data_IF_399098910019
#
_entry.id   IF_399098910019
#
_cell.length_a   1.000
_cell.length_b   1.000
_cell.length_c   1.000
_cell.angle_alpha   90.00
_cell.angle_beta   90.00
_cell.angle_gamma   90.00
#
_symmetry.space_group_name_H-M   'P 1'
#
loop_
_entity.id
_entity.type
_entity.pdbx_description
1 polymer ?
#
# COMPACT_ATOMS: atom_id res chain seq x y z
N UNK A 1 30.53 -33.14 24.86
CA UNK A 1 29.92 -31.52 24.97
C UNK A 1 29.43 -31.33 23.79
N UNK A 2 28.08 -30.54 23.07
CA UNK A 2 27.64 -30.92 21.98
C UNK A 2 27.27 -29.48 21.56
N UNK A 3 28.11 -28.82 20.24
CA UNK A 3 28.33 -27.85 19.82
C UNK A 3 26.95 -26.96 19.47
N UNK A 4 27.00 -25.49 19.57
CA UNK A 4 25.87 -24.94 19.19
C UNK A 4 25.33 -24.79 17.97
N UNK A 5 24.10 -25.42 17.30
CA UNK A 5 23.46 -24.81 16.10
C UNK A 5 23.00 -23.26 15.87
N UNK A 6 24.33 -23.15 14.34
CA UNK A 6 23.99 -21.85 13.96
C UNK A 6 22.64 -21.60 13.40
N UNK A 7 22.29 -20.59 14.10
CA UNK A 7 20.53 -19.53 13.88
C UNK A 7 20.22 -19.77 12.34
N UNK A 8 19.54 -20.51 11.34
CA UNK A 8 18.98 -20.34 10.32
C UNK A 8 18.46 -18.94 10.04
N UNK A 9 18.94 -18.45 9.02
CA UNK A 9 18.41 -16.87 8.58
C UNK A 9 17.13 -17.27 7.85
N UNK A 10 16.37 -16.77 8.62
CA UNK A 10 14.63 -16.98 8.06
C UNK A 10 14.62 -16.12 7.18
N UNK A 11 14.67 -17.11 5.91
CA UNK A 11 14.35 -16.53 4.30
C UNK A 11 12.93 -15.66 4.82
N UNK A 12 12.79 -14.58 4.44
CA UNK A 12 11.29 -13.62 4.75
C UNK A 12 10.16 -14.57 3.47
N UNK A 13 9.26 -15.25 4.33
CA UNK A 13 8.52 -16.07 3.10
C UNK A 13 7.41 -14.56 2.37
N UNK A 14 7.84 -14.29 1.37
CA UNK A 14 7.07 -13.18 0.22
C UNK A 14 5.48 -13.51 0.23
N UNK A 15 4.99 -13.04 1.10
CA UNK A 15 3.06 -13.40 1.12
C UNK A 15 3.00 -12.38 0.05
N UNK A 16 1.94 -13.21 -1.17
CA UNK A 16 1.67 -12.22 -1.83
C UNK A 16 0.10 -12.31 -1.75
N UNK A 17 -0.16 -11.52 -2.13
CA UNK A 17 -1.99 -11.09 -2.32
C UNK A 17 -2.64 -10.43 -3.57
N UNK A 18 -3.60 -11.05 -4.26
CA UNK A 18 -4.03 -10.56 -5.50
C UNK A 18 -5.07 -10.03 -5.06
N UNK A 19 -5.75 -8.71 -5.17
CA UNK A 19 -7.38 -8.82 -5.32
C UNK A 19 -7.71 -7.72 -6.93
N UNK A 20 -8.32 -8.72 -7.56
CA UNK A 20 -9.36 -7.58 -8.84
C UNK A 20 -10.34 -6.65 -8.28
N UNK A 21 -10.45 -6.10 -7.73
CA UNK A 21 -11.43 -5.17 -6.83
C UNK A 21 -11.07 -4.44 -5.53
N UNK A 22 -11.46 -2.99 -5.68
CA UNK A 22 -10.89 -2.02 -5.42
C UNK A 22 -11.12 -1.89 -4.03
N UNK A 23 -12.08 -2.10 -3.82
CA UNK A 23 -13.34 -2.31 -2.15
C UNK A 23 -12.41 -3.69 -1.47
N UNK A 24 -11.62 -4.19 -1.95
CA UNK A 24 -10.89 -5.34 -0.91
C UNK A 24 -9.60 -4.74 -0.18
N UNK A 25 -9.38 -3.53 -0.96
CA UNK A 25 -8.30 -2.38 -0.40
C UNK A 25 -7.87 -2.49 0.69
N UNK A 26 -9.41 -1.93 1.99
CA UNK A 26 -9.63 -1.50 2.71
C UNK A 26 -9.60 -2.98 3.39
N UNK A 27 -10.13 -3.73 3.15
CA UNK A 27 -10.10 -5.33 3.47
C UNK A 27 -8.62 -6.14 3.67
N UNK A 28 -7.66 -6.19 3.11
CA UNK A 28 -6.61 -6.33 2.78
C UNK A 28 -5.36 -5.21 3.50
N UNK A 29 -5.79 -4.15 3.56
CA UNK A 29 -4.81 -3.46 4.73
C UNK A 29 -5.00 -3.69 6.00
N UNK A 30 -6.57 -3.82 6.30
CA UNK A 30 -7.24 -3.77 7.90
C UNK A 30 -6.65 -5.48 8.09
N UNK A 31 -7.36 -6.39 7.52
CA UNK A 31 -7.91 -8.12 7.82
C UNK A 31 -6.23 -8.89 7.53
N UNK A 32 -5.98 -8.39 6.73
CA UNK A 32 -4.54 -9.09 6.08
C UNK A 32 -3.31 -9.12 6.68
N UNK A 33 -3.09 -7.72 7.02
CA UNK A 33 -1.86 -7.21 7.01
C UNK A 33 -1.89 -6.20 8.10
N UNK A 34 -2.82 -5.96 9.17
CA UNK A 34 -2.82 -4.50 10.05
C UNK A 34 -4.31 -4.20 10.85
N UNK A 35 -4.98 -5.14 11.45
CA UNK A 35 -5.88 -5.06 12.32
C UNK A 35 -5.34 -5.86 13.61
N UNK A 36 -4.07 -5.79 13.81
CA UNK A 36 -3.92 -6.08 15.12
C UNK A 36 -3.24 -5.02 15.77
N UNK A 37 -3.97 -4.49 16.18
CA UNK A 37 -3.50 -2.74 16.88
C UNK A 37 -2.99 -3.54 17.92
N UNK A 38 -2.14 -2.54 18.67
CA UNK A 38 -1.51 -1.13 18.94
C UNK A 38 0.29 -1.04 18.49
N UNK A 39 0.70 0.13 17.50
CA UNK A 39 2.07 0.37 18.03
C UNK A 39 2.72 -1.23 17.51
N UNK A 40 3.32 -1.24 16.64
CA UNK A 40 4.85 -1.54 16.13
C UNK A 40 4.72 -3.17 17.29
N UNK A 41 3.91 -3.60 17.42
CA UNK A 41 3.92 -5.00 18.15
C UNK A 41 4.75 -6.41 17.76
N UNK A 42 5.30 -5.94 16.47
CA UNK A 42 6.14 -6.92 15.77
C UNK A 42 7.52 -6.00 15.41
N UNK A 43 8.44 -6.02 15.78
CA UNK A 43 9.86 -5.81 15.37
C UNK A 43 10.41 -5.89 13.89
N UNK A 44 9.46 -5.98 13.26
CA UNK A 44 9.21 -7.01 11.79
C UNK A 44 9.82 -5.52 11.14
N UNK A 45 10.34 -5.80 10.12
CA UNK A 45 11.55 -5.02 9.35
C UNK A 45 10.92 -5.40 7.86
N UNK A 46 9.68 -5.76 7.81
CA UNK A 46 8.89 -6.17 6.23
C UNK A 46 8.26 -4.72 6.38
N UNK A 47 8.56 -4.19 4.88
CA UNK A 47 8.06 -3.74 4.24
C UNK A 47 6.32 -4.14 3.71
N UNK A 48 5.45 -3.57 3.28
CA UNK A 48 4.25 -4.15 2.52
C UNK A 48 4.55 -2.84 1.02
N UNK A 49 4.70 -3.35 0.03
CA UNK A 49 4.64 -3.00 -0.89
C UNK A 49 3.16 -3.29 -2.08
N UNK A 50 2.70 -2.23 -2.30
CA UNK A 50 1.24 -2.18 -2.59
C UNK A 50 1.04 -1.39 -4.30
N UNK A 51 0.66 -1.90 -5.34
CA UNK A 51 0.73 -1.58 -6.39
C UNK A 51 -0.81 -1.50 -7.27
N UNK A 52 -1.15 0.01 -7.29
CA UNK A 52 -2.41 0.59 -7.88
C UNK A 52 -2.57 1.10 -9.52
N UNK A 53 -3.37 1.30 -9.63
CA UNK A 53 -3.51 1.66 -10.80
C UNK A 53 -4.68 3.35 -11.19
N UNK A 54 -3.98 4.01 -11.72
CA UNK A 54 -4.63 5.38 -11.19
C UNK A 54 -6.19 5.54 -11.32
N UNK A 55 -6.66 4.32 -12.78
CA UNK A 55 -8.14 3.98 -12.49
C UNK A 55 -8.50 3.57 -11.20
N UNK A 56 -8.31 2.80 -9.98
CA UNK A 56 -8.42 2.25 -9.05
C UNK A 56 -8.27 3.32 -7.94
N UNK A 57 -7.86 4.39 -7.81
CA UNK A 57 -7.76 5.60 -7.14
C UNK A 57 -9.30 6.69 -7.27
N UNK A 58 -9.85 5.98 -8.32
CA UNK A 58 -11.77 6.57 -8.69
C UNK A 58 -12.20 6.26 -6.99
N UNK A 59 -12.08 4.83 -6.78
CA UNK A 59 -12.88 4.18 -5.95
C UNK A 59 -12.34 5.07 -4.02
N UNK A 60 -13.19 5.76 -3.05
CA UNK A 60 -13.32 6.34 -1.72
C UNK A 60 -12.14 5.42 -1.11
N UNK A 61 -12.78 3.92 -0.72
CA UNK A 61 -11.97 2.67 -0.24
C UNK A 61 -10.46 3.10 0.00
N UNK A 62 -10.22 3.34 -0.98
CA UNK A 62 -8.19 3.85 -0.98
C UNK A 62 -8.03 4.66 -0.08
N UNK A 63 -8.69 5.96 -0.29
CA UNK A 63 -8.43 7.05 0.11
C UNK A 63 -8.27 7.03 1.60
N UNK A 64 -9.76 6.29 2.07
CA UNK A 64 -10.19 5.73 3.28
C UNK A 64 -8.64 5.00 3.68
N UNK A 65 -8.53 3.64 3.13
CA UNK A 65 -7.44 3.44 3.61
C UNK A 65 -5.95 4.07 3.92
N UNK A 66 -5.69 4.97 2.94
CA UNK A 66 -4.54 5.81 2.90
C UNK A 66 -4.82 6.82 4.69
N UNK A 67 -5.68 6.92 4.46
CA UNK A 67 -6.53 8.01 5.51
C UNK A 67 -6.02 7.32 7.41
N UNK A 68 -6.50 5.55 7.52
CA UNK A 68 -6.03 5.27 8.36
C UNK A 68 -5.24 4.77 8.09
N UNK A 69 -4.00 4.40 7.27
CA UNK A 69 -2.63 4.05 7.41
C UNK A 69 -2.07 5.15 8.20
N UNK A 70 -2.13 6.37 7.65
CA UNK A 70 -1.05 7.57 8.33
C UNK A 70 -1.95 7.85 9.51
N UNK A 71 -2.56 7.39 9.92
CA UNK A 71 -3.42 7.71 11.50
C UNK A 71 -2.93 6.87 12.39
N UNK A 72 -2.77 5.60 11.75
CA UNK A 72 -2.07 4.69 12.43
C UNK A 72 -0.44 4.56 12.58
N UNK A 73 -0.03 5.27 11.63
CA UNK A 73 1.49 5.47 11.83
C UNK A 73 2.42 4.21 10.79
N UNK A 74 1.56 4.09 9.93
CA UNK A 74 1.91 2.01 9.19
C UNK A 74 3.56 3.25 8.41
N UNK A 75 4.46 3.21 8.78
CA UNK A 75 5.45 3.85 8.40
C UNK A 75 6.37 3.02 7.18
N UNK A 76 5.82 1.39 7.71
CA UNK A 76 6.20 0.29 6.58
C UNK A 76 5.20 0.11 5.16
N UNK A 77 4.60 0.95 4.84
CA UNK A 77 3.49 0.72 3.46
C UNK A 77 4.52 1.77 2.89
N UNK A 78 4.93 0.71 1.53
CA UNK A 78 4.82 1.60 0.28
C UNK A 78 3.85 1.51 -0.91
N UNK A 79 3.13 2.37 -1.29
CA UNK A 79 1.77 2.53 -2.60
C UNK A 79 2.83 3.37 -3.56
N UNK A 80 3.08 1.85 -4.74
CA UNK A 80 3.33 2.14 -6.35
C UNK A 80 2.28 2.23 -7.03
N UNK A 81 1.79 4.23 -7.26
CA UNK A 81 0.84 3.98 -8.10
C UNK A 81 1.37 3.91 -9.42
N UNK A 82 0.81 3.47 -10.53
CA UNK A 82 0.68 3.27 -12.22
C UNK A 82 0.13 3.88 -12.48
N UNK A 83 0.66 5.51 -13.05
CA UNK A 83 -0.40 6.73 -13.21
C UNK A 83 -0.08 6.49 -14.99
N UNK A 84 -0.71 5.86 -15.50
CA UNK A 84 -0.81 5.39 -17.05
C UNK A 84 -1.30 6.47 -17.94
N UNK A 85 -2.80 7.17 -17.30
CA UNK A 85 -3.65 8.09 -17.85
C UNK A 85 -4.28 7.43 -18.57
N UNK A 86 -5.07 5.91 -17.90
CA UNK A 86 -5.95 5.31 -18.92
C UNK A 86 -6.90 4.65 -17.69
N UNK A 87 -8.17 4.98 -17.87
CA UNK A 87 -9.22 3.76 -17.62
C UNK A 87 -9.52 3.00 -17.94
N UNK A 88 -10.69 2.21 -18.00
CA UNK A 88 -11.71 1.36 -18.32
C UNK A 88 -12.65 1.54 -20.02
N UNK A 89 -13.02 3.01 -19.73
CA UNK A 89 -13.79 3.43 -20.86
C UNK A 89 -13.39 4.83 -21.62
N UNK A 90 -12.13 5.43 -21.64
CA UNK A 90 -10.97 6.00 -21.26
C UNK A 90 -9.76 7.02 -20.99
N UNK A 91 -9.52 7.97 -21.22
CA UNK A 91 -8.48 8.99 -20.56
C UNK A 91 -9.09 8.83 -19.07
N UNK A 92 -8.13 8.65 -17.95
CA UNK A 92 -8.53 9.22 -16.81
C UNK A 92 -8.72 10.69 -16.70
N UNK A 93 -8.34 11.62 -17.30
CA UNK A 93 -8.62 13.26 -16.60
C UNK A 93 -9.84 13.30 -17.36
N UNK A 94 -10.95 12.63 -18.35
CA UNK A 94 -11.71 12.96 -18.85
C UNK A 94 -13.23 12.24 -18.05
N UNK A 95 -12.45 10.68 -17.14
CA UNK A 95 -13.45 9.73 -16.90
C UNK A 95 -13.60 10.54 -14.70
N UNK A 96 -12.60 10.42 -14.37
CA UNK A 96 -12.30 11.06 -12.96
C UNK A 96 -10.70 11.39 -13.09
N UNK A 97 -10.52 12.80 -12.89
CA UNK A 97 -9.42 12.93 -12.68
C UNK A 97 -8.52 13.38 -11.34
N UNK A 98 -8.21 12.04 -11.18
CA UNK A 98 -6.75 12.28 -9.99
C UNK A 98 -5.73 13.71 -9.63
N UNK A 99 -5.48 14.08 -11.11
CA UNK A 99 -4.21 15.34 -10.60
C UNK A 99 -4.65 16.60 -10.01
N UNK A 100 -3.43 16.88 -9.04
CA UNK A 100 -1.96 16.31 -9.38
C UNK A 100 -2.19 15.38 -8.02
N UNK A 101 -1.81 14.43 -8.26
CA UNK A 101 -1.77 12.97 -7.55
C UNK A 101 -0.77 13.11 -6.11
N UNK A 102 0.47 13.62 -6.79
CA UNK A 102 1.22 14.34 -5.25
C UNK A 102 0.61 15.32 -4.34
N UNK A 103 -0.39 15.98 -4.39
CA UNK A 103 -0.71 16.82 -3.06
C UNK A 103 -1.81 15.95 -2.62
N UNK A 104 -2.42 15.10 -3.58
CA UNK A 104 -3.74 14.13 -2.82
C UNK A 104 -2.79 13.28 -1.60
N UNK A 105 -1.87 12.38 -2.10
CA UNK A 105 -0.85 11.73 -1.08
C UNK A 105 0.00 12.93 0.15
N UNK A 106 0.44 14.15 -0.06
CA UNK A 106 0.78 14.35 0.95
C UNK A 106 -0.52 15.09 1.50
N UNK A 107 -1.44 15.23 1.20
CA UNK A 107 -2.57 16.05 2.20
C UNK A 107 -3.04 14.78 3.05
N UNK A 108 -2.60 13.25 2.98
CA UNK A 108 -3.24 12.19 3.50
C UNK A 108 -1.70 11.82 4.51
N UNK A 109 -0.52 12.92 4.45
CA UNK A 109 0.16 12.56 5.06
C UNK A 109 1.14 11.70 4.42
N UNK A 110 1.81 11.58 3.47
CA UNK A 110 2.73 10.76 2.92
C UNK A 110 3.62 11.41 1.93
N UNK A 111 5.39 10.87 1.55
CA UNK A 111 5.79 11.03 1.12
C UNK A 111 5.20 10.80 -0.79
N UNK A 112 5.32 12.07 -1.66
CA UNK A 112 5.38 11.40 -2.59
C UNK A 112 6.32 11.57 -4.15
N UNK A 113 6.77 10.53 -4.61
CA UNK A 113 8.13 10.80 -5.32
C UNK A 113 7.27 10.22 -6.78
N UNK A 114 7.49 11.04 -7.53
CA UNK A 114 7.17 10.88 -9.15
C UNK A 114 8.54 10.09 -9.56
N UNK A 115 8.38 8.76 -10.02
CA UNK A 115 9.69 8.36 -10.88
C UNK A 115 9.07 8.06 -12.17
N UNK A 116 10.14 8.53 -12.68
CA UNK A 116 10.33 8.58 -14.15
C UNK A 116 9.97 7.02 -14.74
N UNK A 117 8.81 6.59 -15.75
CA UNK A 117 8.30 5.38 -15.87
C UNK A 117 8.92 5.10 -17.31
#
# INVERSE_FOLDING_TARGET
MPTPISPATRCGRKRRASSSTPARWVTVCLLRWGWRWPRRKSNSTRRIFLITGDGELAEGSNWEAALAAAHYGLDNLVIINDKNNLQLAGPTREIMNTDPLADKWRAFRYGSQRMPG
#
